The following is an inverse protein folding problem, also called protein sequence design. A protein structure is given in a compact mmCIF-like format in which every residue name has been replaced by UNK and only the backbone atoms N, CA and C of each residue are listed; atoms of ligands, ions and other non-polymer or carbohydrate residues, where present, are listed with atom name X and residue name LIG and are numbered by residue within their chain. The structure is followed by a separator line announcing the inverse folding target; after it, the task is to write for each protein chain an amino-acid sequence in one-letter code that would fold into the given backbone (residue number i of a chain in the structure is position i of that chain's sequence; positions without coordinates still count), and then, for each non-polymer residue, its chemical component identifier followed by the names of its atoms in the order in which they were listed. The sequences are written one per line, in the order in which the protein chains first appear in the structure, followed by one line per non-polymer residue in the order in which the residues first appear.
data_IF_477923903326
#
_entry.id   IF_477923903326
#
_cell.length_a   1.000
_cell.length_b   1.000
_cell.length_c   1.000
_cell.angle_alpha   90.00
_cell.angle_beta   90.00
_cell.angle_gamma   90.00
#
_symmetry.space_group_name_H-M   'P 1'
#
loop_
_entity.id
_entity.type
_entity.pdbx_description
1 polymer ?
#
# COMPACT_ATOMS: atom_id res chain seq x y z
N UNK A 1 -22.83 20.06 4.89
CA UNK A 1 -21.31 19.27 4.27
C UNK A 1 -20.96 19.36 3.67
N UNK A 2 -20.00 20.14 3.45
CA UNK A 2 -18.82 20.33 1.54
C UNK A 2 -18.84 19.08 1.32
N UNK A 3 -19.27 19.44 0.05
CA UNK A 3 -18.90 18.35 -0.94
C UNK A 3 -17.13 18.20 -1.80
N UNK A 4 -16.29 16.99 -0.97
CA UNK A 4 -14.92 16.87 -1.27
C UNK A 4 -14.39 17.53 -2.33
N UNK A 5 -13.47 17.94 -2.87
CA UNK A 5 -12.98 18.47 -4.06
C UNK A 5 -11.81 17.48 -4.76
N UNK A 6 -11.36 17.10 -3.84
CA UNK A 6 -10.02 16.49 -3.73
C UNK A 6 -9.92 14.57 -3.52
N UNK A 7 -9.29 13.67 -4.35
CA UNK A 7 -9.48 12.43 -3.84
C UNK A 7 -9.32 11.88 -2.53
N UNK A 8 -8.38 12.31 -1.36
CA UNK A 8 -8.15 11.91 -0.56
C UNK A 8 -9.16 12.38 0.39
N UNK A 9 -10.11 13.26 0.58
CA UNK A 9 -10.98 13.75 1.40
C UNK A 9 -12.24 12.96 0.94
N UNK A 10 -12.51 13.14 -0.54
CA UNK A 10 -13.41 12.01 -1.28
C UNK A 10 -13.55 10.64 -0.86
N UNK A 11 -12.64 10.03 -0.65
CA UNK A 11 -12.59 8.46 -0.44
C UNK A 11 -12.57 8.67 1.05
N UNK A 12 -12.54 9.38 2.68
CA UNK A 12 -12.63 9.42 3.29
C UNK A 12 -14.22 9.66 3.63
N UNK A 13 -14.71 10.52 2.61
CA UNK A 13 -16.18 11.20 2.84
C UNK A 13 -17.26 9.78 2.49
N UNK A 14 -16.51 8.80 1.37
CA UNK A 14 -17.09 7.96 1.40
C UNK A 14 -17.00 6.48 1.51
N UNK A 15 -16.02 6.48 2.42
CA UNK A 15 -15.46 5.63 3.56
C UNK A 15 -16.87 5.62 4.51
N UNK A 16 -16.75 6.89 5.14
CA UNK A 16 -17.54 6.75 5.83
C UNK A 16 -19.01 6.89 6.14
N UNK A 17 -19.64 7.39 4.71
CA UNK A 17 -20.79 6.70 4.13
C UNK A 17 -21.07 5.20 4.08
N UNK A 18 -20.31 4.50 3.65
CA UNK A 18 -20.02 2.67 3.62
C UNK A 18 -20.12 2.42 5.30
N UNK A 19 -19.93 2.78 5.94
CA UNK A 19 -19.88 2.43 7.41
C UNK A 19 -18.56 2.05 7.76
N UNK A 20 -17.29 2.36 7.25
CA UNK A 20 -16.06 2.68 7.39
C UNK A 20 -15.81 3.55 8.04
N UNK A 21 -15.69 3.64 9.57
CA UNK A 21 -15.23 4.81 10.28
C UNK A 21 -13.91 5.19 9.66
N UNK A 22 -13.58 6.55 11.37
CA UNK A 22 -12.29 7.23 10.80
C UNK A 22 -10.88 6.16 11.50
N UNK A 23 -11.65 4.91 12.08
CA UNK A 23 -10.07 4.38 12.18
C UNK A 23 -9.67 3.38 11.29
N UNK A 24 -9.60 3.17 10.03
CA UNK A 24 -9.20 2.22 9.31
C UNK A 24 -7.38 3.18 9.12
N UNK A 25 -6.79 2.99 10.10
CA UNK A 25 -5.11 3.35 9.94
C UNK A 25 -4.71 2.89 8.45
N UNK A 26 -4.96 1.76 8.05
CA UNK A 26 -4.54 1.13 6.78
C UNK A 26 -4.97 1.47 5.60
N UNK A 27 -6.07 1.97 5.65
CA UNK A 27 -6.99 2.19 4.36
C UNK A 27 -5.67 3.68 4.47
N UNK A 28 -5.49 4.90 5.41
CA UNK A 28 -4.56 5.54 4.92
C UNK A 28 -3.27 5.36 4.17
N UNK A 29 -2.90 4.02 5.20
CA UNK A 29 -1.59 3.54 4.52
C UNK A 29 -1.11 3.41 2.79
N UNK A 30 -2.51 2.75 2.42
CA UNK A 30 -2.31 2.51 0.84
C UNK A 30 -2.65 4.23 0.44
N UNK A 31 -3.40 4.84 0.80
CA UNK A 31 -4.10 6.27 0.41
C UNK A 31 -2.63 7.04 0.31
N UNK A 32 -2.00 6.66 1.01
CA UNK A 32 -0.71 7.69 1.35
C UNK A 32 0.70 6.94 0.38
N UNK A 33 0.49 6.39 -0.22
CA UNK A 33 1.19 5.95 -1.37
C UNK A 33 0.71 5.25 -2.76
N UNK A 34 -0.43 5.81 -2.78
CA UNK A 34 -1.33 5.63 -4.10
C UNK A 34 -1.36 6.31 -4.73
N UNK A 35 -0.72 7.03 -4.82
CA UNK A 35 -0.24 8.50 -6.16
C UNK A 35 1.03 7.58 -6.87
N UNK A 36 2.10 7.12 -5.98
CA UNK A 36 3.00 6.27 -6.69
C UNK A 36 2.58 5.22 -7.48
N UNK A 37 1.58 4.42 -6.76
CA UNK A 37 1.20 3.29 -7.39
C UNK A 37 0.12 4.02 -8.87
N UNK A 38 -0.28 4.69 -8.89
CA UNK A 38 -0.75 5.45 -10.25
C UNK A 38 0.50 5.63 -10.56
N UNK A 39 1.29 6.33 -10.62
CA UNK A 39 2.14 7.22 -11.65
C UNK A 39 2.78 5.73 -12.52
N UNK A 40 3.11 4.98 -11.84
CA UNK A 40 4.20 3.82 -11.63
C UNK A 40 2.99 2.69 -13.00
N UNK A 41 1.74 2.73 -12.51
CA UNK A 41 0.82 1.68 -13.20
C UNK A 41 1.80 0.96 -14.49
N UNK A 42 2.19 1.81 -15.29
CA UNK A 42 2.60 1.30 -17.04
C UNK A 42 4.07 0.38 -16.74
N UNK A 43 4.60 0.12 -15.55
CA UNK A 43 5.94 0.14 -15.37
C UNK A 43 5.87 -1.22 -14.25
N UNK A 44 6.07 -2.46 -14.76
CA UNK A 44 5.36 -3.77 -14.01
C UNK A 44 6.37 -3.66 -12.95
N UNK A 45 7.56 -3.64 -13.16
CA UNK A 45 9.24 -3.91 -12.51
C UNK A 45 8.77 -2.90 -11.16
N UNK A 46 9.00 -1.40 -11.41
CA UNK A 46 8.42 -0.37 -10.37
C UNK A 46 7.30 -0.01 -9.26
N UNK A 47 6.02 -0.48 -10.12
CA UNK A 47 4.76 -1.11 -9.85
C UNK A 47 4.69 -2.40 -8.40
N UNK A 48 5.95 -3.41 -8.69
CA UNK A 48 6.25 -4.13 -7.90
C UNK A 48 6.56 -4.03 -6.74
N UNK A 49 7.67 -3.01 -7.08
CA UNK A 49 8.26 -2.15 -5.73
C UNK A 49 7.60 -1.65 -4.97
N UNK A 50 6.77 -1.10 -5.20
CA UNK A 50 5.92 -0.21 -4.59
C UNK A 50 5.24 -1.06 -3.75
N UNK A 51 4.01 -1.99 -4.63
CA UNK A 51 3.47 -3.08 -3.85
C UNK A 51 3.78 -3.97 -2.42
N UNK A 52 5.92 -3.84 -2.96
CA UNK A 52 6.32 -4.43 -1.99
C UNK A 52 6.64 -3.60 -0.85
N UNK A 53 7.27 -2.54 -1.02
CA UNK A 53 6.93 -1.43 0.25
C UNK A 53 5.38 -1.23 0.96
N UNK A 54 4.68 -1.18 0.24
CA UNK A 54 3.73 -0.77 0.72
C UNK A 54 2.88 -2.53 1.59
N UNK A 55 3.53 -3.66 1.17
CA UNK A 55 3.08 -4.62 1.92
C UNK A 55 3.58 -4.40 3.44
N UNK A 56 5.15 -4.28 3.30
CA UNK A 56 6.16 -4.10 4.35
C UNK A 56 5.36 -2.80 5.50
N UNK A 57 4.65 -1.92 4.99
CA UNK A 57 3.95 -1.02 5.98
C UNK A 57 3.02 -1.56 6.38
N UNK A 58 1.94 -2.25 5.49
CA UNK A 58 0.56 -2.86 6.08
C UNK A 58 0.98 -3.83 6.94
N UNK A 59 1.93 -4.29 6.83
CA UNK A 59 3.04 -5.40 8.12
C UNK A 59 2.95 -4.80 9.46
N UNK A 60 3.26 -3.72 9.63
CA UNK A 60 3.44 -2.53 10.66
C UNK A 60 1.86 -2.81 11.45
N UNK A 61 0.95 -2.49 10.55
CA UNK A 61 -0.30 -2.46 10.88
C UNK A 61 -0.97 -3.43 12.14
N UNK A 62 -0.87 -3.36 13.36
CA UNK A 62 -1.42 -4.43 14.15
C UNK A 62 -2.65 -4.23 14.58
N UNK A 63 -3.78 -4.10 13.85
CA UNK A 63 -4.80 -3.50 13.44
C UNK A 63 -5.95 -4.59 13.14
N UNK A 64 -7.08 -4.01 12.40
CA UNK A 64 -7.88 -4.78 11.87
C UNK A 64 -7.89 -5.48 10.87
N UNK A 65 -8.44 -7.00 10.28
CA UNK A 65 -7.92 -7.39 8.93
C UNK A 65 -8.09 -6.50 7.98
N UNK A 66 -7.04 -6.51 6.87
CA UNK A 66 -6.61 -5.56 6.05
C UNK A 66 -7.74 -6.53 5.29
N UNK A 67 -8.61 -5.61 4.36
CA UNK A 67 -9.77 -6.07 3.00
C UNK A 67 -9.68 -5.08 2.23
N UNK A 68 -8.58 -5.54 0.89
CA UNK A 68 -8.29 -5.02 0.00
C UNK A 68 -9.32 -4.30 -0.92
N UNK A 69 -10.79 -5.16 -0.39
CA UNK A 69 -12.54 -5.23 -1.60
C UNK A 69 -12.53 -4.12 -1.17
N UNK A 70 -12.62 -4.59 0.02
CA UNK A 70 -13.14 -2.97 0.49
C UNK A 70 -12.38 -1.09 0.42
N UNK A 71 -11.28 -1.38 0.07
CA UNK A 71 -10.98 0.02 -0.61
C UNK A 71 -10.75 0.22 -1.99
N UNK A 72 -11.34 -0.93 -3.11
CA UNK A 72 -11.27 -1.30 -4.48
C UNK A 72 -12.71 -0.29 -4.18
N UNK A 73 -13.75 -0.66 -3.49
CA UNK A 73 -14.94 -0.10 -3.67
C UNK A 73 -15.05 1.02 -3.13
N UNK A 74 -14.43 1.83 -2.02
CA UNK A 74 -14.36 3.17 -1.70
C UNK A 74 -13.42 4.12 -2.90
N UNK A 75 -12.79 3.30 -3.40
CA UNK A 75 -11.83 3.95 -4.07
C UNK A 75 -12.70 4.09 -5.45
N UNK A 76 -13.29 3.40 -6.44
CA UNK A 76 -14.39 3.78 -7.51
C UNK A 76 -14.96 4.75 -6.96
N UNK A 77 -15.93 4.38 -6.01
CA UNK A 77 -16.90 4.95 -5.48
C UNK A 77 -16.25 6.84 -5.41
N UNK A 78 -15.27 6.78 -4.78
CA UNK A 78 -14.41 7.82 -5.15
C UNK A 78 -14.25 9.11 -5.98
N UNK A 79 -13.69 8.20 -7.12
CA UNK A 79 -13.34 8.94 -8.37
C UNK A 79 -14.71 9.21 -9.74
N UNK A 80 -15.92 8.08 -9.63
CA UNK A 80 -16.95 8.80 -9.98
C UNK A 80 -17.33 9.67 -9.41
N UNK A 81 -17.63 9.64 -7.93
CA UNK A 81 -17.95 11.08 -7.46
C UNK A 81 -17.10 12.43 -7.52
N UNK A 82 -15.72 12.24 -7.71
CA UNK A 82 -15.32 13.53 -7.96
C UNK A 82 -15.46 13.91 -9.75
N UNK A 83 -15.71 12.68 -10.83
CA UNK A 83 -15.53 13.06 -12.08
C UNK A 83 -17.09 12.87 -12.33
N UNK A 84 -18.04 12.70 -11.90
CA UNK A 84 -19.24 12.30 -12.72
C UNK A 84 -20.06 12.59 -14.09
N UNK A 85 -19.29 13.46 -14.86
CA UNK A 85 -19.17 13.71 -15.91
C UNK A 85 -18.54 13.14 -16.96
N UNK A 86 -17.38 13.00 -16.54
CA UNK A 86 -16.11 12.24 -17.67
C UNK A 86 -16.14 11.05 -17.18
N UNK A 87 -16.46 10.65 -15.92
CA UNK A 87 -16.44 8.69 -15.82
C UNK A 87 -17.41 8.33 -16.75
N UNK A 88 -16.76 6.98 -17.39
CA UNK A 88 -17.04 5.83 -18.37
C UNK A 88 -16.82 4.58 -18.27
N UNK A 89 -17.01 3.49 -18.96
CA UNK A 89 -17.03 2.77 -19.07
C UNK A 89 -15.65 2.36 -19.07
N UNK A 90 -14.53 3.46 -19.87
CA UNK A 90 -13.01 2.86 -19.99
C UNK A 90 -12.72 3.45 -18.78
N UNK A 91 -13.10 4.23 -17.97
CA UNK A 91 -12.26 4.35 -16.53
C UNK A 91 -12.88 3.56 -15.92
N UNK A 92 -13.78 2.46 -15.69
CA UNK A 92 -14.05 1.81 -14.95
C UNK A 92 -12.94 0.60 -14.73
N UNK A 93 -12.70 0.50 -16.13
CA UNK A 93 -12.14 -0.91 -17.00
C UNK A 93 -10.60 -0.27 -16.30
N UNK A 94 -10.14 0.46 -16.71
CA UNK A 94 -8.50 1.31 -16.36
C UNK A 94 -8.61 1.29 -14.42
N UNK A 95 -9.46 1.49 -13.87
CA UNK A 95 -9.14 1.77 -12.62
C UNK A 95 -9.38 0.20 -12.19
N UNK A 96 -10.23 -0.34 -12.44
CA UNK A 96 -10.44 -2.00 -12.09
C UNK A 96 -9.36 -2.93 -12.50
N UNK A 97 -8.36 -2.59 -13.39
CA UNK A 97 -7.35 -3.13 -14.08
C UNK A 97 -6.24 -3.00 -13.10
N UNK A 98 -6.23 -1.94 -13.06
CA UNK A 98 -4.75 -0.94 -11.84
C UNK A 98 -4.72 -2.28 -10.47
N UNK A 99 -6.36 -1.88 -9.73
CA UNK A 99 -6.52 -2.08 -8.39
C UNK A 99 -5.96 -3.49 -8.37
N UNK A 100 -6.81 -4.38 -9.46
CA UNK A 100 -6.46 -5.69 -9.49
C UNK A 100 -5.37 -6.15 -9.36
N UNK A 101 -3.94 -5.80 -9.93
CA UNK A 101 -3.14 -5.86 -10.34
C UNK A 101 -2.12 -5.88 -9.48
N UNK A 102 -2.42 -4.68 -8.10
CA UNK A 102 -2.08 -3.95 -7.33
C UNK A 102 -2.43 -5.18 -5.87
N UNK A 103 -3.65 -5.37 -6.11
CA UNK A 103 -4.46 -6.19 -5.00
C UNK A 103 -3.91 -8.14 -5.33
N UNK A 104 -3.26 -8.02 -6.57
CA UNK A 104 -2.71 -9.61 -6.71
C UNK A 104 -1.57 -9.87 -6.61
N UNK A 105 -0.50 -8.54 -6.09
CA UNK A 105 0.66 -8.50 -5.35
C UNK A 105 0.63 -8.43 -4.10
N UNK A 106 -0.24 -7.16 -3.46
CA UNK A 106 -0.35 -6.77 -1.98
C UNK A 106 -0.95 -8.43 -1.66
N UNK A 107 -1.57 -9.38 -1.78
CA UNK A 107 -2.30 -10.70 -1.44
C UNK A 107 -1.00 -11.90 -1.62
N UNK A 108 -0.09 -11.61 -2.21
CA UNK A 108 0.94 -12.25 -2.52
C UNK A 108 2.29 -12.44 -1.31
N UNK A 109 1.79 -10.96 -0.32
CA UNK A 109 2.99 -10.50 -0.01
C UNK A 109 2.27 -10.41 1.64
N UNK A 110 0.83 -9.90 2.10
CA UNK A 110 0.64 -9.86 3.07
C UNK A 110 0.41 -10.81 4.08
N UNK A 111 1.02 -10.92 5.11
CA UNK A 111 1.57 -12.04 6.32
C UNK A 111 2.90 -12.92 6.38
N UNK A 112 3.65 -12.55 4.77
CA UNK A 112 4.96 -12.80 4.66
C UNK A 112 5.79 -12.07 5.26
N UNK A 113 5.57 -10.81 5.98
CA UNK A 113 6.85 -10.22 6.58
C UNK A 113 7.20 -10.48 8.15
N UNK A 114 5.58 -10.65 8.74
CA UNK A 114 5.66 -11.29 9.97
C UNK A 114 6.17 -12.98 10.28
N UNK A 115 6.63 -13.48 9.24
CA UNK A 115 7.21 -14.67 9.04
C UNK A 115 8.96 -14.65 8.66
N UNK A 116 9.12 -13.50 7.75
CA UNK A 116 10.43 -13.04 7.47
C UNK A 116 10.90 -12.06 8.66
N UNK A 117 10.48 -11.51 9.68
CA UNK A 117 10.63 -10.66 10.47
C UNK A 117 11.30 -11.81 11.72
N UNK A 118 10.41 -13.00 11.89
CA UNK A 118 11.21 -13.76 13.07
C UNK A 118 12.14 -14.45 12.43
N UNK A 119 12.54 -14.77 11.74
CA UNK A 119 13.22 -15.62 10.54
C UNK A 119 14.85 -14.00 10.84
N UNK A 120 14.56 -12.95 10.38
CA UNK A 120 15.93 -12.12 10.53
C UNK A 120 16.09 -12.12 11.98
N UNK A 121 15.24 -11.64 12.90
CA UNK A 121 15.89 -11.61 14.26
C UNK A 121 16.37 -12.81 14.54
N UNK A 122 15.90 -13.92 14.51
CA UNK A 122 16.85 -14.39 14.92
C UNK A 122 18.19 -15.22 14.04
N UNK A 123 18.66 -14.26 13.08
CA UNK A 123 19.80 -14.53 12.52
C UNK A 123 20.40 -13.16 12.91
N UNK A 124 19.94 -12.22 13.11
CA UNK A 124 20.44 -11.10 13.42
C UNK A 124 20.83 -11.18 14.85
N UNK A 125 20.48 -12.05 16.10
CA UNK A 125 20.70 -12.37 17.28
C UNK A 125 21.57 -13.62 17.31
N UNK A 126 22.08 -14.41 16.38
CA UNK A 126 22.77 -15.54 16.08
C UNK A 126 24.50 -14.30 15.77
N UNK A 127 24.53 -13.17 15.57
CA UNK A 127 25.76 -12.63 15.29
C UNK A 127 26.56 -12.18 16.44
N UNK A 128 27.49 -12.19 16.46
CA UNK A 128 28.63 -12.21 17.14
C UNK A 128 28.87 -10.70 17.03
N UNK A 129 28.80 -9.92 18.52
CA UNK A 129 29.68 -8.18 18.15
C UNK A 129 30.31 -7.80 16.95
N UNK A 130 31.31 -8.63 16.56
CA UNK A 130 32.31 -8.29 15.36
C UNK A 130 31.27 -8.38 14.32
N UNK A 131 30.75 -9.68 14.18
CA UNK A 131 30.18 -9.62 12.74
C UNK A 131 29.01 -8.39 12.67
N UNK A 132 28.65 -8.15 13.41
CA UNK A 132 27.18 -7.55 13.61
C UNK A 132 27.90 -5.87 12.75
N UNK A 133 28.78 -5.99 13.74
CA UNK A 133 29.58 -4.08 13.26
C UNK A 133 30.00 -4.28 11.74
N UNK A 134 30.56 -5.30 10.93
CA UNK A 134 30.79 -5.73 9.90
C UNK A 134 29.69 -5.73 9.16
N UNK A 135 28.62 -6.55 9.49
CA UNK A 135 27.54 -6.34 8.47
C UNK A 135 26.57 -5.56 8.91
N UNK A 136 26.88 -4.01 9.71
CA UNK A 136 26.22 -2.80 9.74
C UNK A 136 27.38 -1.97 8.90
N UNK A 137 28.52 -2.25 8.55
CA UNK A 137 29.76 -1.12 7.72
C UNK A 137 29.11 -1.49 6.30
N UNK A 138 28.81 -2.71 5.88
CA UNK A 138 29.09 -3.53 4.50
C UNK A 138 27.75 -2.82 4.28
N UNK A 139 26.69 -3.36 4.79
CA UNK A 139 25.20 -2.53 4.50
C UNK A 139 25.04 -0.43 4.09
N UNK A 140 26.19 -0.07 5.36
CA UNK A 140 26.08 1.48 5.10
C UNK A 140 26.33 1.39 4.01
N UNK A 141 28.29 1.59 3.38
CA UNK A 141 28.38 1.35 2.30
C UNK A 141 28.04 1.25 1.02
N UNK A 142 27.46 -0.39 0.91
CA UNK A 142 26.05 -1.12 -0.22
C UNK A 142 24.86 0.13 -0.30
N UNK A 143 24.24 0.78 0.38
CA UNK A 143 23.37 1.83 1.10
C UNK A 143 23.90 3.26 0.77
N UNK A 144 24.56 3.79 0.22
CA UNK A 144 25.01 4.66 0.29
C UNK A 144 26.05 4.90 -1.18
N UNK A 145 25.89 3.62 -1.46
CA UNK A 145 26.91 3.58 -3.37
C UNK A 145 26.01 4.16 -4.28
N UNK A 146 26.99 4.99 -4.85
CA UNK A 146 25.74 5.77 -5.61
C UNK A 146 25.82 5.17 -7.05
#
# INVERSE_FOLDING_TARGET
MKVPTNFKEMFFFNAAVMGFGQNNQWMQLILDQFDDIVVHAADSYRLQEECDILSLVLAQHKGSKVRLTDFKAIMLASLRSLLPKDWDSNHEVAWNWLWENTERILRAHVGKPAVHQKALERFVQSLTEDQLHHLREQLFARFFEE
#
